data_IF_713546360105
#
_entry.id   IF_713546360105
#
_cell.length_a   1.000
_cell.length_b   1.000
_cell.length_c   1.000
_cell.angle_alpha   90.00
_cell.angle_beta   90.00
_cell.angle_gamma   90.00
#
_symmetry.space_group_name_H-M   'P 1'
#
loop_
_entity.id
_entity.type
_entity.pdbx_description
1 polymer ?
#
# COMPACT_ATOMS: atom_id res chain seq x y z
N UNK A 1 22.07 14.58 3.16
CA UNK A 1 20.74 13.42 3.54
C UNK A 1 20.73 13.62 5.28
N UNK A 2 19.10 13.75 5.58
CA UNK A 2 18.91 13.92 6.52
C UNK A 2 19.44 15.27 7.60
N UNK A 3 20.57 16.15 7.91
CA UNK A 3 20.89 16.84 8.06
C UNK A 3 21.00 18.07 7.11
N UNK A 4 20.78 17.65 5.65
CA UNK A 4 20.41 18.64 4.80
C UNK A 4 19.03 18.72 4.58
N UNK A 5 18.11 17.80 4.77
CA UNK A 5 16.45 18.13 4.52
C UNK A 5 16.35 18.98 6.20
N UNK A 6 17.18 19.30 7.32
CA UNK A 6 17.12 20.46 8.47
C UNK A 6 16.42 19.76 10.13
N UNK A 7 17.45 18.24 9.54
CA UNK A 7 16.32 17.84 10.92
C UNK A 7 17.68 16.84 12.04
N UNK A 8 17.52 18.07 13.00
CA UNK A 8 18.56 17.88 13.56
C UNK A 8 18.26 17.02 15.21
N UNK A 9 16.89 16.37 15.00
CA UNK A 9 16.74 15.46 16.19
C UNK A 9 16.04 14.22 15.62
N UNK A 10 15.75 14.26 14.38
CA UNK A 10 14.57 13.08 13.97
C UNK A 10 16.22 11.97 13.06
N UNK A 11 16.17 10.95 13.80
CA UNK A 11 17.12 9.61 13.61
C UNK A 11 16.63 9.03 12.22
N UNK A 12 17.08 9.37 11.21
CA UNK A 12 16.47 8.29 9.68
C UNK A 12 16.12 7.03 9.94
N UNK A 13 16.18 6.48 11.23
CA UNK A 13 15.53 4.98 11.72
C UNK A 13 13.84 5.57 12.10
N UNK A 14 14.07 6.31 13.29
CA UNK A 14 12.59 6.66 13.28
C UNK A 14 11.85 7.48 12.66
N UNK A 15 12.62 8.28 11.14
CA UNK A 15 11.56 8.98 10.38
C UNK A 15 11.56 8.03 9.25
N UNK A 16 11.62 6.68 9.37
CA UNK A 16 11.22 5.15 8.76
C UNK A 16 10.15 4.58 9.31
N UNK A 17 10.04 4.78 10.75
CA UNK A 17 8.93 3.73 11.66
C UNK A 17 8.06 4.78 11.38
N UNK A 18 8.05 6.17 11.77
CA UNK A 18 7.15 7.07 11.73
C UNK A 18 6.17 6.76 10.26
N UNK A 19 6.80 6.68 8.58
CA UNK A 19 6.59 6.85 7.37
C UNK A 19 5.89 5.41 7.56
N UNK A 20 6.17 4.43 7.71
CA UNK A 20 5.77 2.93 7.62
C UNK A 20 4.44 3.10 8.42
N UNK A 21 4.53 3.51 9.57
CA UNK A 21 3.15 3.20 10.48
C UNK A 21 2.09 4.58 9.56
N UNK A 22 2.50 5.28 9.13
CA UNK A 22 1.78 6.32 8.73
C UNK A 22 0.94 5.74 7.14
N UNK A 23 1.94 4.76 6.45
CA UNK A 23 1.44 4.19 4.99
C UNK A 23 0.37 3.11 6.19
N UNK A 24 0.77 2.35 7.07
CA UNK A 24 -0.31 1.21 7.47
C UNK A 24 -1.04 1.51 8.06
N UNK A 25 -1.61 2.84 8.39
CA UNK A 25 -2.91 3.10 8.82
C UNK A 25 -3.62 3.61 7.91
N UNK A 26 -3.05 4.58 6.92
CA UNK A 26 -3.92 4.64 5.35
C UNK A 26 -4.44 3.40 5.06
N UNK A 27 -3.55 2.52 4.73
CA UNK A 27 -4.00 1.34 4.02
C UNK A 27 -4.88 0.52 4.74
N UNK A 28 -4.86 0.61 6.39
CA UNK A 28 -5.64 -0.35 7.25
C UNK A 28 -6.98 0.16 7.00
N UNK A 29 -6.92 1.65 7.20
CA UNK A 29 -8.21 2.54 7.65
C UNK A 29 -8.92 2.16 6.12
N UNK A 30 -8.27 2.31 4.89
CA UNK A 30 -9.07 1.85 3.44
C UNK A 30 -8.82 0.36 3.24
N UNK A 31 -8.75 -0.44 3.80
CA UNK A 31 -9.00 -2.08 3.57
C UNK A 31 -9.70 -2.78 4.35
N UNK A 32 -9.77 -1.78 6.01
CA UNK A 32 -11.65 -2.15 6.42
C UNK A 32 -12.72 -1.34 5.90
N UNK A 33 -12.52 -0.11 5.92
CA UNK A 33 -13.64 -0.03 4.42
C UNK A 33 -14.07 -0.60 3.58
N UNK A 34 -13.35 -0.96 2.71
CA UNK A 34 -13.54 -1.87 1.16
C UNK A 34 -13.80 -3.61 1.65
N UNK A 35 -13.65 -3.57 2.77
CA UNK A 35 -13.63 -5.08 3.22
C UNK A 35 -12.76 -5.84 2.47
N UNK A 36 -11.46 -5.37 2.77
CA UNK A 36 -10.52 -6.27 1.28
C UNK A 36 -9.97 -7.80 1.86
N UNK A 37 -11.44 -8.79 2.09
CA UNK A 37 -11.25 -9.84 2.88
C UNK A 37 -10.82 -11.21 1.51
N UNK A 38 -9.63 -11.37 0.90
CA UNK A 38 -9.54 -12.40 -0.19
C UNK A 38 -10.38 -13.58 0.37
N UNK A 39 -10.41 -13.81 1.71
CA UNK A 39 -11.55 -14.75 1.98
C UNK A 39 -12.59 -15.12 1.41
N UNK A 40 -13.44 -13.77 1.50
CA UNK A 40 -14.64 -13.74 0.90
C UNK A 40 -15.00 -13.65 -0.19
N UNK A 41 -13.66 -13.25 -1.04
CA UNK A 41 -13.93 -13.73 -2.65
C UNK A 41 -13.65 -15.37 -3.29
N UNK A 42 -13.01 -16.03 -2.09
CA UNK A 42 -12.90 -17.37 -2.28
C UNK A 42 -14.27 -18.21 -1.91
N UNK A 43 -14.50 -17.83 -0.89
CA UNK A 43 -15.07 -18.97 0.37
C UNK A 43 -16.32 -18.49 0.65
N UNK A 44 -17.09 -16.82 -0.06
CA UNK A 44 -17.94 -16.28 0.43
C UNK A 44 -19.04 -16.65 -0.86
N UNK A 45 -20.40 -16.15 -0.38
CA UNK A 45 -21.72 -16.79 -0.77
C UNK A 45 -21.46 -16.33 -2.08
N UNK A 46 -21.82 -17.08 -3.25
CA UNK A 46 -22.19 -16.50 -4.40
C UNK A 46 -22.55 -15.22 -5.57
N UNK A 47 -23.49 -14.61 -4.90
CA UNK A 47 -23.90 -13.31 -5.02
C UNK A 47 -22.40 -11.88 -4.31
N UNK A 48 -22.13 -12.22 -3.40
CA UNK A 48 -21.11 -11.52 -2.35
C UNK A 48 -19.07 -11.68 -3.21
N UNK A 49 -19.12 -13.20 -3.61
CA UNK A 49 -17.87 -13.44 -4.09
C UNK A 49 -18.04 -12.49 -5.46
N UNK A 50 -18.35 -12.10 -6.23
CA UNK A 50 -17.71 -11.20 -7.59
C UNK A 50 -17.32 -9.84 -7.25
N UNK A 51 -18.42 -9.15 -5.68
CA UNK A 51 -17.78 -8.25 -5.81
C UNK A 51 -16.61 -8.10 -5.24
N UNK A 52 -16.39 -8.95 -3.73
CA UNK A 52 -15.24 -9.31 -3.31
C UNK A 52 -14.09 -9.37 -4.06
N UNK A 53 -14.08 -10.35 -5.05
CA UNK A 53 -13.17 -10.51 -6.02
C UNK A 53 -12.64 -9.37 -7.01
N UNK A 54 -13.73 -8.72 -7.48
CA UNK A 54 -13.38 -7.61 -8.39
C UNK A 54 -12.42 -6.35 -7.22
N UNK A 55 -12.67 -6.00 -5.98
CA UNK A 55 -11.90 -5.02 -5.38
C UNK A 55 -10.46 -5.71 -4.81
N UNK A 56 -10.49 -7.05 -4.66
CA UNK A 56 -8.75 -7.50 -4.54
C UNK A 56 -8.37 -7.64 -6.10
N UNK A 57 -8.67 -7.77 -6.96
CA UNK A 57 -8.19 -7.88 -8.75
C UNK A 57 -8.01 -6.10 -9.22
N UNK A 58 -8.68 -5.53 -8.51
CA UNK A 58 -8.46 -4.22 -8.78
C UNK A 58 -7.70 -3.16 -7.97
N UNK A 59 -7.05 -4.22 -6.78
CA UNK A 59 -6.11 -3.51 -5.83
C UNK A 59 -4.78 -4.24 -6.15
N UNK A 60 -5.03 -5.60 -6.73
CA UNK A 60 -3.66 -6.24 -7.37
C UNK A 60 -3.00 -5.00 -8.43
N UNK A 61 -3.95 -4.90 -9.56
CA UNK A 61 -3.06 -4.19 -10.60
C UNK A 61 -3.52 -2.50 -10.56
N UNK A 62 -3.54 -2.22 -9.11
CA UNK A 62 -3.36 -0.99 -8.81
C UNK A 62 -1.82 -0.81 -8.48
N UNK A 63 -1.55 -2.01 -7.17
CA UNK A 63 -0.07 -1.92 -7.07
C UNK A 63 0.80 -2.04 -7.91
N UNK A 64 0.09 -3.13 -8.96
CA UNK A 64 1.59 -3.88 -10.06
C UNK A 64 1.65 -2.42 -11.08
N UNK A 65 0.74 -1.55 -11.50
CA UNK A 65 1.01 -0.93 -12.39
C UNK A 65 1.60 0.37 -11.91
N UNK A 66 1.35 0.94 -10.40
CA UNK A 66 1.87 1.88 -9.50
C UNK A 66 3.36 1.16 -9.23
N UNK A 67 3.72 0.86 -8.66
CA UNK A 67 5.16 -0.10 -8.92
C UNK A 67 6.07 -0.03 -10.54
N UNK A 68 5.50 -0.52 -11.39
CA UNK A 68 5.75 -0.50 -12.54
C UNK A 68 5.82 1.12 -13.66
N UNK A 69 5.18 2.21 -12.68
CA UNK A 69 5.29 3.71 -13.27
C UNK A 69 6.22 4.19 -12.15
N UNK A 70 6.57 3.78 -10.93
CA UNK A 70 7.51 4.01 -10.06
C UNK A 70 9.16 3.88 -10.80
N UNK A 71 8.67 2.94 -11.49
CA UNK A 71 9.96 2.16 -11.98
C UNK A 71 10.17 3.26 -13.22
N UNK A 72 9.46 3.38 -14.00
CA UNK A 72 9.46 4.21 -15.23
C UNK A 72 9.66 5.66 -14.98
N UNK A 73 9.17 6.41 -14.35
CA UNK A 73 9.73 7.69 -13.63
C UNK A 73 10.57 7.46 -12.76
N UNK A 74 11.92 6.38 -12.90
CA UNK A 74 13.05 6.51 -12.09
C UNK A 74 12.78 7.02 -10.94
N UNK A 75 11.80 6.65 -10.17
CA UNK A 75 11.68 6.73 -9.03
C UNK A 75 12.61 5.88 -7.71
N UNK A 76 12.60 4.66 -8.13
CA UNK A 76 12.59 3.66 -7.96
C UNK A 76 14.02 2.69 -8.88
N UNK A 77 15.02 2.60 -8.49
CA UNK A 77 15.94 1.33 -9.40
C UNK A 77 16.35 0.23 -8.22
N UNK A 78 16.48 -0.88 -8.95
CA UNK A 78 16.97 -1.83 -8.35
C UNK A 78 17.79 -2.81 -9.62
N UNK A 79 18.92 -2.20 -9.14
CA UNK A 79 20.22 -1.99 -9.78
C UNK A 79 21.12 -3.59 -9.18
#
# INVERSE_FOLDING_TARGET
>A
MFEQLGFENLTPKMASVIFALAIGLIFGSVSQHIKFCFRRSIVGNPQERKSARGVWFAALASATLGTQLLIFYDFFSFS
#
